data_IF_919172743906
#
_entry.id   IF_919172743906
#
_cell.length_a   1.000
_cell.length_b   1.000
_cell.length_c   1.000
_cell.angle_alpha   90.00
_cell.angle_beta   90.00
_cell.angle_gamma   90.00
#
_symmetry.space_group_name_H-M   'P 1'
#
loop_
_entity.id
_entity.type
_entity.pdbx_description
1 polymer ?
#
# COMPACT_ATOMS: atom_id res chain seq x y z
N UNK A 1 -6.50 -3.32 1.91
CA UNK A 1 -5.71 -4.57 1.92
C UNK A 1 -4.48 -3.69 2.00
N UNK A 2 -3.70 -4.60 1.63
CA UNK A 2 -1.91 -4.45 1.06
C UNK A 2 -1.18 -5.42 0.72
N UNK A 3 0.16 -4.84 0.00
CA UNK A 3 0.47 -5.69 -0.90
C UNK A 3 1.99 -6.06 0.01
N UNK A 4 2.33 -4.89 0.44
CA UNK A 4 3.71 -5.13 1.59
C UNK A 4 3.53 -4.02 2.23
N UNK A 5 3.87 -4.86 3.84
CA UNK A 5 4.11 -3.17 4.63
C UNK A 5 5.41 -3.31 5.29
N UNK A 6 5.82 -1.71 5.60
CA UNK A 6 7.34 -2.19 6.23
C UNK A 6 7.07 -1.43 7.67
N UNK A 7 8.50 -1.71 8.53
CA UNK A 7 8.33 -1.96 9.82
C UNK A 7 7.78 -0.56 10.32
N UNK A 8 7.63 0.33 9.61
CA UNK A 8 7.67 2.34 9.88
C UNK A 8 6.31 2.17 9.66
N UNK A 9 4.97 1.05 9.03
CA UNK A 9 3.68 1.00 8.86
C UNK A 9 3.68 1.78 7.18
N UNK A 10 4.59 1.81 7.21
CA UNK A 10 4.71 2.18 5.16
C UNK A 10 3.49 1.44 4.33
N UNK A 11 2.99 1.73 3.68
CA UNK A 11 1.89 0.48 3.60
C UNK A 11 2.01 0.36 1.78
N UNK A 12 2.49 -0.39 0.90
CA UNK A 12 2.19 -0.54 -0.44
C UNK A 12 1.04 -1.25 -0.80
N UNK A 13 0.10 -0.55 -1.61
CA UNK A 13 -0.98 -1.47 -1.98
C UNK A 13 -1.70 -1.01 -3.36
N UNK A 14 -2.75 -1.29 -4.04
CA UNK A 14 -3.00 -0.96 -5.39
C UNK A 14 -2.72 0.69 -5.53
N UNK A 15 -2.66 0.89 -6.36
CA UNK A 15 -2.60 2.18 -7.33
C UNK A 15 -3.51 2.74 -6.79
N UNK A 16 -3.78 4.03 -6.67
CA UNK A 16 -5.05 4.98 -5.64
C UNK A 16 -5.49 5.33 -4.22
N UNK A 17 -4.68 3.96 -3.79
CA UNK A 17 -4.31 4.13 -1.89
C UNK A 17 -4.26 5.15 -1.16
N UNK A 18 -2.87 5.25 -1.67
CA UNK A 18 -2.50 6.80 -1.17
C UNK A 18 -3.45 7.84 -1.88
N UNK A 19 -4.30 8.25 -2.45
CA UNK A 19 -5.16 9.07 -2.76
C UNK A 19 -6.22 9.15 -1.77
N UNK A 20 -7.01 7.91 -1.77
CA UNK A 20 -8.38 7.85 -0.68
C UNK A 20 -8.14 7.77 0.84
N UNK A 21 -6.14 7.72 1.36
CA UNK A 21 -5.80 7.73 2.39
C UNK A 21 -5.64 9.26 2.36
N UNK A 22 -5.64 10.06 1.65
CA UNK A 22 -5.75 11.77 1.95
C UNK A 22 -6.82 11.81 1.69
N UNK A 23 -7.87 11.71 1.01
CA UNK A 23 -9.18 11.96 0.70
C UNK A 23 -9.89 11.67 2.73
N UNK A 24 -9.80 10.41 3.06
CA UNK A 24 -10.16 9.99 4.33
C UNK A 24 -9.42 10.88 5.89
N UNK A 25 -8.37 11.63 5.34
CA UNK A 25 -7.50 12.38 6.08
C UNK A 25 -7.98 13.65 6.65
N UNK A 26 -8.22 14.45 5.17
CA UNK A 26 -9.13 15.77 4.58
C UNK A 26 -10.85 15.60 5.40
N UNK A 27 -11.02 14.59 5.43
CA UNK A 27 -12.69 14.56 6.12
C UNK A 27 -12.46 13.85 7.31
N UNK A 28 -11.63 13.89 8.05
CA UNK A 28 -11.52 13.08 9.40
C UNK A 28 -11.75 11.69 9.65
N UNK A 29 -11.69 10.82 8.28
CA UNK A 29 -12.30 9.61 8.25
C UNK A 29 -11.13 8.71 8.75
N UNK A 30 -11.35 7.97 9.77
CA UNK A 30 -10.25 6.29 10.20
C UNK A 30 -10.11 5.51 8.82
N UNK A 31 -8.74 5.36 9.00
CA UNK A 31 -7.97 4.81 7.60
C UNK A 31 -7.49 3.65 8.21
N UNK A 32 -7.77 2.47 7.48
CA UNK A 32 -7.46 1.10 7.89
C UNK A 32 -6.26 0.57 6.93
N UNK A 33 -6.00 -0.74 7.51
CA UNK A 33 -4.85 -2.06 6.43
C UNK A 33 -5.79 -2.51 7.31
N UNK A 34 -5.93 -3.77 6.26
CA UNK A 34 -5.94 -4.96 6.35
C UNK A 34 -5.46 -6.09 5.80
N UNK A 35 -4.28 -6.64 6.58
CA UNK A 35 -3.40 -7.67 5.99
C UNK A 35 -2.92 -8.61 7.24
N UNK A 36 -2.53 -9.94 6.68
CA UNK A 36 -1.61 -10.73 7.32
C UNK A 36 -0.11 -10.15 8.00
N UNK A 37 0.03 -10.79 8.86
CA UNK A 37 1.27 -10.55 9.31
C UNK A 37 2.51 -10.87 8.25
N UNK A 38 2.21 -11.71 7.58
CA UNK A 38 3.30 -12.15 6.45
C UNK A 38 2.80 -11.13 5.11
N UNK A 39 2.41 -9.99 5.47
CA UNK A 39 2.69 -9.24 4.13
C UNK A 39 3.26 -8.07 5.08
N UNK A 40 4.20 -8.12 6.41
CA UNK A 40 4.49 -7.21 7.06
C UNK A 40 6.08 -7.60 6.48
N UNK A 41 7.30 -6.80 5.74
CA UNK A 41 8.38 -7.25 5.56
C UNK A 41 9.47 -6.69 6.26
N UNK A 42 9.97 -7.64 7.28
CA UNK A 42 10.76 -7.09 8.78
C UNK A 42 12.23 -6.58 7.76
N UNK A 43 12.56 -6.37 6.85
CA UNK A 43 13.32 -6.19 5.83
C UNK A 43 13.36 -4.66 5.38
N UNK A 44 12.33 -4.38 5.00
CA UNK A 44 11.68 -2.96 4.57
C UNK A 44 11.63 -2.19 5.91
N UNK A 45 12.49 -1.35 6.04
CA UNK A 45 12.84 -0.53 7.49
C UNK A 45 11.57 0.87 7.10
N UNK A 46 11.12 1.58 5.73
CA UNK A 46 10.41 2.34 5.70
C UNK A 46 10.04 1.99 4.34
N UNK A 47 9.51 3.12 3.21
CA UNK A 47 9.14 2.82 2.13
C UNK A 47 9.83 3.08 0.92
N UNK A 48 11.02 3.60 1.03
CA UNK A 48 12.41 3.94 0.18
C UNK A 48 12.69 2.05 -0.49
N UNK A 49 12.63 1.38 0.55
CA UNK A 49 12.85 -0.41 0.66
C UNK A 49 11.76 -1.20 -0.46
N UNK A 50 10.65 -0.40 -0.99
CA UNK A 50 9.59 -0.86 -1.49
C UNK A 50 9.59 -0.15 -3.12
N UNK A 51 9.98 -1.82 -3.52
CA UNK A 51 10.01 -1.37 -5.38
C UNK A 51 8.65 -1.37 -5.72
N UNK A 52 8.45 -0.67 -7.02
CA UNK A 52 7.55 -0.39 -7.56
C UNK A 52 6.92 -1.36 -8.89
N UNK A 53 6.29 -1.85 -8.90
CA UNK A 53 6.48 -2.91 -10.43
C UNK A 53 6.04 -2.12 -11.39
N UNK A 54 6.17 -1.58 -12.47
CA UNK A 54 5.66 -0.50 -13.39
C UNK A 54 4.97 -1.77 -14.81
N UNK A 55 3.88 -1.48 -14.94
CA UNK A 55 3.15 -2.73 -15.87
C UNK A 55 3.19 -1.92 -17.48
N UNK A 56 2.82 -3.34 -18.26
CA UNK A 56 2.38 -2.54 -19.53
C UNK A 56 1.38 -1.30 -20.02
N UNK A 57 2.05 -0.42 -20.81
CA UNK A 57 0.99 0.25 -21.09
C UNK A 57 -0.25 -0.04 -21.75
N UNK A 58 -0.71 -1.00 -22.47
CA UNK A 58 -1.56 -1.50 -22.74
C UNK A 58 -2.83 -1.40 -21.85
N UNK A 59 -2.46 -1.95 -20.66
CA UNK A 59 -3.02 -1.66 -19.19
C UNK A 59 -4.01 -0.42 -18.98
N UNK A 60 -3.40 0.41 -19.76
CA UNK A 60 -3.82 2.14 -19.29
C UNK A 60 -4.84 2.12 -21.02
N UNK A 61 -3.71 1.76 -21.93
CA UNK A 61 -4.37 2.04 -23.06
C UNK A 61 -5.81 1.62 -23.58
N UNK A 62 -6.20 0.31 -23.16
CA UNK A 62 -7.10 -0.27 -23.62
C UNK A 62 -7.65 -1.75 -22.86
N UNK A 63 -8.75 -2.70 -23.01
CA UNK A 63 -9.10 -3.57 -22.11
C UNK A 63 -9.86 -4.84 -23.25
N UNK A 64 -9.29 -5.99 -23.35
CA UNK A 64 -9.60 -6.88 -24.43
C UNK A 64 -9.53 -6.24 -25.75
N UNK A 65 -10.27 -6.43 -26.68
CA UNK A 65 -9.92 -6.07 -28.30
C UNK A 65 -10.65 -4.37 -27.97
N UNK A 66 -10.77 -3.96 -26.85
CA UNK A 66 -11.12 -1.98 -26.97
C UNK A 66 -10.15 -1.37 -26.74
N UNK A 67 -9.74 -0.85 -27.50
CA UNK A 67 -8.43 0.61 -27.38
C UNK A 67 -9.59 2.01 -27.27
N UNK A 68 -9.05 2.51 -26.47
CA UNK A 68 -9.30 3.89 -26.37
C UNK A 68 -8.26 4.93 -26.24
N UNK A 69 -6.90 4.60 -26.13
CA UNK A 69 -5.53 5.04 -26.36
C UNK A 69 -5.30 5.24 -28.00
N UNK A 70 -4.70 6.21 -28.54
CA UNK A 70 -3.80 6.30 -30.07
C UNK A 70 -3.10 5.49 -30.00
N UNK A 71 -3.18 4.36 -31.04
CA UNK A 71 -1.86 3.53 -31.31
C UNK A 71 -0.64 4.02 -30.85
N UNK A 72 0.82 3.34 -30.68
CA UNK A 72 2.16 4.00 -29.74
C UNK A 72 1.89 4.78 -28.42
N UNK A 73 0.33 4.92 -27.90
CA UNK A 73 0.71 6.16 -26.72
C UNK A 73 1.50 4.93 -25.48
N UNK A 74 2.74 5.87 -24.82
CA UNK A 74 3.20 5.25 -23.75
C UNK A 74 2.68 5.62 -22.36
N UNK A 75 2.68 4.99 -21.17
CA UNK A 75 1.68 5.30 -20.19
C UNK A 75 2.90 4.85 -19.10
N UNK A 76 2.76 5.94 -18.37
CA UNK A 76 2.80 5.99 -17.05
C UNK A 76 2.06 5.44 -16.21
N UNK A 77 2.56 3.66 -15.69
CA UNK A 77 1.55 2.54 -15.28
C UNK A 77 2.16 1.78 -13.91
N UNK A 78 2.44 2.23 -12.98
CA UNK A 78 2.74 2.17 -11.77
C UNK A 78 1.55 1.10 -11.53
N UNK A 79 2.10 0.16 -10.81
CA UNK A 79 0.94 -1.40 -10.33
C UNK A 79 0.38 -0.84 -8.95
N UNK A 80 1.14 0.14 -8.40
CA UNK A 80 0.73 0.16 -6.68
C UNK A 80 1.40 1.41 -6.48
N UNK A 81 1.37 2.54 -5.18
CA UNK A 81 1.75 3.36 -4.31
C UNK A 81 2.03 2.82 -3.14
N UNK A 82 2.67 3.93 -2.39
CA UNK A 82 3.24 3.68 -0.57
C UNK A 82 2.20 4.48 -0.49
N UNK A 83 1.40 4.32 0.92
CA UNK A 83 0.55 5.07 2.00
C UNK A 83 1.53 5.18 2.90
N UNK A 84 1.66 6.41 3.62
CA UNK A 84 2.48 6.54 4.27
C UNK A 84 2.10 6.40 6.18
N UNK A 85 2.88 6.04 6.68
CA UNK A 85 1.90 5.29 7.72
C UNK A 85 1.59 6.24 8.64
N UNK A 86 1.54 7.92 8.63
CA UNK A 86 0.92 8.88 8.93
C UNK A 86 -0.83 9.35 8.54
N UNK A 87 -1.01 8.61 7.31
CA UNK A 87 -2.10 8.59 6.96
C UNK A 87 -2.74 7.67 7.84
N UNK A 88 -2.65 6.37 8.77
CA UNK A 88 -3.08 4.92 8.71
C UNK A 88 -3.50 4.93 10.26
N UNK A 89 -4.53 4.82 10.86
CA UNK A 89 -5.12 4.87 11.65
C UNK A 89 -4.90 3.46 12.72
N UNK A 90 -4.99 2.34 11.89
CA UNK A 90 -4.39 0.79 12.52
C UNK A 90 -3.96 0.05 11.49
N UNK A 91 -3.27 -0.89 11.49
CA UNK A 91 -2.67 -1.92 11.04
C UNK A 91 -3.70 -3.35 11.54
N UNK A 92 -4.83 -4.23 10.94
CA UNK A 92 -5.30 -5.14 11.44
C UNK A 92 -4.79 -6.22 10.91
N UNK A 93 -4.35 -7.07 11.71
CA UNK A 93 -3.68 -8.50 11.81
C UNK A 93 -4.27 -10.16 12.22
N UNK A 94 -4.42 -10.99 11.55
CA UNK A 94 -4.77 -11.92 12.66
C UNK A 94 -3.99 -12.10 14.10
N UNK A 95 -2.94 -11.89 13.91
CA UNK A 95 -2.46 -11.61 15.23
C UNK A 95 -2.80 -10.35 16.66
N UNK A 96 -4.10 -10.14 15.88
CA UNK A 96 -4.00 -8.57 16.66
C UNK A 96 -3.80 -6.91 15.76
N UNK A 97 -4.08 -5.85 16.49
CA UNK A 97 -4.36 -4.11 15.69
C UNK A 97 -2.86 -3.84 16.25
N UNK A 98 -2.06 -3.29 15.39
CA UNK A 98 -1.09 -2.34 15.40
C UNK A 98 -1.91 -1.22 15.10
N UNK A 99 -1.50 0.07 16.20
CA UNK A 99 -1.33 1.07 16.29
C UNK A 99 -0.53 2.24 16.30
N UNK A 100 0.06 3.54 16.11
CA UNK A 100 1.01 4.28 15.95
C UNK A 100 1.58 4.29 16.96
N UNK A 101 3.20 4.04 17.94
CA UNK A 101 3.95 4.15 16.97
C UNK A 101 4.34 2.68 16.14
N UNK A 102 4.50 2.49 14.66
CA UNK A 102 4.22 1.14 13.87
C UNK A 102 5.40 0.26 13.95
N UNK A 103 6.30 1.08 14.32
CA UNK A 103 7.77 0.20 14.40
C UNK A 103 7.64 -0.76 15.67
N UNK A 104 7.00 -0.56 17.00
CA UNK A 104 6.73 -0.75 18.24
C UNK A 104 5.64 -1.88 18.17
N UNK A 105 4.60 -1.10 17.50
CA UNK A 105 3.65 -2.60 17.98
C UNK A 105 3.66 -3.42 16.97
N UNK A 106 4.39 -3.63 15.44
CA UNK A 106 4.38 -4.25 14.34
C UNK A 106 5.59 -5.25 14.84
N UNK A 107 6.71 -4.74 15.58
CA UNK A 107 7.36 -5.89 16.48
C UNK A 107 6.91 -6.49 17.44
N UNK A 108 6.33 -5.98 18.04
CA UNK A 108 5.64 -6.58 19.65
C UNK A 108 4.61 -8.01 18.82
N UNK A 109 3.87 -7.44 17.50
CA UNK A 109 3.18 -8.70 16.90
C UNK A 109 3.46 -9.56 16.54
N UNK A 110 4.69 -9.37 15.74
CA UNK A 110 5.96 -10.32 15.03
C UNK A 110 6.33 -11.01 16.22
N UNK A 111 6.86 -10.52 17.13
CA UNK A 111 7.46 -11.57 18.45
C UNK A 111 6.19 -12.57 19.06
N UNK A 112 5.02 -12.08 19.04
CA UNK A 112 4.10 -12.69 19.75
C UNK A 112 3.57 -13.96 19.14
N UNK A 113 3.82 -14.25 17.73
CA UNK A 113 3.56 -15.39 17.00
C UNK A 113 4.41 -16.75 16.97
#
# INVERSE_FOLDING_TARGET
>A
GADRIAMNGDTANKIGTYGIALAAREHGVPFFIAAPTTTIDPGAGDRRAIPIEFRASEEVGGYGETRWSPEGTEAYNPAFDVTPARFISAIVTELGVAKPPFDVSLRGLLESG
#
